data_IF_288176815850
#
_entry.id   IF_288176815850
#
_cell.length_a   1.000
_cell.length_b   1.000
_cell.length_c   1.000
_cell.angle_alpha   90.00
_cell.angle_beta   90.00
_cell.angle_gamma   90.00
#
_symmetry.space_group_name_H-M   'P 1'
#
loop_
_entity.id
_entity.type
_entity.pdbx_description
1 polymer ?
#
# COMPACT_ATOMS: atom_id res chain seq x y z
N UNK A 1 6.92 40.44 65.89
CA UNK A 1 7.72 39.96 64.77
C UNK A 1 7.35 38.75 64.12
N UNK A 2 6.87 38.44 62.76
CA UNK A 2 6.12 36.89 62.61
C UNK A 2 7.00 36.60 61.33
N UNK A 3 7.97 35.91 61.30
CA UNK A 3 9.16 34.95 60.22
C UNK A 3 8.03 34.16 59.50
N UNK A 4 7.93 34.69 58.61
CA UNK A 4 7.65 33.49 57.09
C UNK A 4 8.31 32.53 56.88
N UNK A 5 7.71 31.09 57.44
CA UNK A 5 8.26 30.05 56.95
C UNK A 5 8.65 29.84 55.11
N UNK A 6 9.36 29.72 54.96
CA UNK A 6 9.82 29.78 53.19
C UNK A 6 9.45 28.28 53.03
N UNK A 7 8.92 27.61 52.07
CA UNK A 7 8.67 26.60 51.40
C UNK A 7 9.31 26.14 50.60
N UNK A 8 9.93 24.65 51.66
CA UNK A 8 10.60 23.98 50.64
C UNK A 8 10.81 23.41 49.38
N UNK A 9 11.13 24.12 48.66
CA UNK A 9 10.91 23.74 47.05
C UNK A 9 11.56 22.49 46.77
N UNK A 10 10.37 21.21 45.78
CA UNK A 10 10.37 19.92 46.24
C UNK A 10 11.96 19.41 46.07
N UNK A 11 12.51 18.58 47.04
CA UNK A 11 13.16 16.90 46.70
C UNK A 11 12.93 17.10 45.51
N UNK A 12 13.58 17.48 44.49
CA UNK A 12 13.64 17.33 42.77
C UNK A 12 14.82 16.02 42.80
N UNK A 13 14.40 15.06 43.45
CA UNK A 13 15.22 13.53 43.01
C UNK A 13 16.03 12.80 41.64
N UNK A 14 17.06 13.92 41.22
CA UNK A 14 17.61 13.78 39.60
C UNK A 14 17.42 12.36 38.83
N UNK A 15 17.72 11.29 40.36
CA UNK A 15 17.36 9.88 39.62
C UNK A 15 15.94 8.92 39.17
N UNK A 16 15.32 9.82 39.62
CA UNK A 16 13.49 9.46 39.23
C UNK A 16 13.69 9.87 38.01
N UNK A 17 13.82 11.61 38.00
CA UNK A 17 13.42 12.33 36.17
C UNK A 17 14.36 11.40 34.99
N UNK A 18 15.71 10.98 35.35
CA UNK A 18 16.38 10.16 34.59
C UNK A 18 15.42 8.71 33.86
N UNK A 19 15.24 7.93 35.10
CA UNK A 19 14.17 7.20 34.65
C UNK A 19 13.14 7.20 34.13
N UNK A 20 12.52 8.45 34.24
CA UNK A 20 11.05 8.77 33.65
C UNK A 20 11.90 9.27 31.89
N UNK A 21 12.77 10.04 31.90
CA UNK A 21 13.27 10.68 30.64
C UNK A 21 13.84 8.83 29.88
N UNK A 22 14.38 8.00 30.31
CA UNK A 22 14.58 6.86 29.55
C UNK A 22 13.58 6.14 29.27
N UNK A 23 12.15 6.43 30.08
CA UNK A 23 10.93 5.51 29.72
C UNK A 23 10.39 6.24 28.55
N UNK A 24 10.38 7.30 28.95
CA UNK A 24 10.03 7.85 28.21
C UNK A 24 10.28 8.27 26.32
N UNK A 25 12.26 7.94 26.33
CA UNK A 25 12.50 7.46 24.69
C UNK A 25 12.25 6.52 24.53
N UNK A 26 11.97 5.21 25.23
CA UNK A 26 11.40 3.92 25.08
C UNK A 26 10.12 3.98 24.38
N UNK A 27 9.06 5.05 24.89
CA UNK A 27 7.68 5.15 23.94
C UNK A 27 8.11 5.98 22.86
N UNK A 28 8.48 6.63 22.83
CA UNK A 28 9.47 7.44 21.57
C UNK A 28 9.70 7.13 20.34
N UNK A 29 10.75 6.28 20.70
CA UNK A 29 11.88 5.18 20.00
C UNK A 29 10.69 3.93 18.95
N UNK A 30 9.28 3.93 19.30
CA UNK A 30 8.14 2.92 19.12
C UNK A 30 7.79 3.78 17.19
N UNK A 31 7.90 4.84 17.12
CA UNK A 31 8.09 5.39 15.43
C UNK A 31 9.19 4.75 15.39
N UNK A 32 8.95 3.56 14.23
CA UNK A 32 10.09 2.45 13.90
C UNK A 32 11.04 3.49 12.85
N UNK A 33 12.01 3.48 13.04
CA UNK A 33 12.55 3.63 11.43
C UNK A 33 12.15 4.07 10.69
N UNK A 34 12.33 4.83 10.34
CA UNK A 34 11.79 5.04 8.72
C UNK A 34 12.50 4.08 7.43
N UNK A 35 12.00 2.77 7.60
CA UNK A 35 12.56 2.03 6.13
C UNK A 35 12.10 2.86 4.73
N UNK A 36 13.41 2.69 4.23
CA UNK A 36 13.25 3.00 2.64
C UNK A 36 12.40 1.99 2.30
N UNK A 37 11.19 2.63 1.69
CA UNK A 37 9.80 1.86 1.32
C UNK A 37 9.82 2.34 -0.07
N UNK A 38 9.61 1.41 -0.54
CA UNK A 38 9.18 2.26 -2.44
C UNK A 38 7.86 1.80 -2.62
N UNK A 39 6.84 3.15 -2.28
CA UNK A 39 5.71 3.16 -2.44
C UNK A 39 5.06 3.58 -3.68
N UNK A 40 4.09 3.04 -4.80
CA UNK A 40 3.70 3.05 -5.91
C UNK A 40 2.59 4.29 -5.37
N UNK A 41 2.62 5.06 -6.54
CA UNK A 41 2.59 6.57 -6.18
C UNK A 41 0.78 6.92 -6.21
N UNK A 42 0.04 7.62 -5.69
CA UNK A 42 -1.18 7.84 -5.76
C UNK A 42 -2.16 7.26 -6.90
N UNK A 43 -1.25 8.31 -7.90
CA UNK A 43 -2.03 9.09 -9.67
C UNK A 43 -1.58 7.11 -10.51
N UNK A 44 -0.49 6.57 -9.94
CA UNK A 44 -0.30 5.21 -10.58
C UNK A 44 -1.26 4.23 -10.50
N UNK A 45 -2.00 4.08 -8.89
CA UNK A 45 -3.27 3.33 -8.09
C UNK A 45 -4.15 3.67 -9.11
N UNK A 46 -4.98 5.20 -9.17
CA UNK A 46 -5.80 5.31 -9.88
C UNK A 46 -5.98 5.39 -11.47
N UNK A 47 -4.83 5.23 -12.38
CA UNK A 47 -4.77 5.29 -13.38
C UNK A 47 -4.57 3.36 -13.70
N UNK A 48 -4.23 2.48 -12.13
CA UNK A 48 -4.71 1.07 -12.63
C UNK A 48 -5.66 0.64 -12.41
N UNK A 49 -6.42 1.20 -11.19
CA UNK A 49 -8.34 1.54 -11.45
C UNK A 49 -8.66 1.52 -12.61
N UNK A 50 -8.46 2.75 -12.87
CA UNK A 50 -9.42 3.23 -14.36
C UNK A 50 -8.98 2.53 -15.41
N UNK A 51 -8.07 1.79 -15.74
CA UNK A 51 -7.24 0.56 -16.72
C UNK A 51 -8.12 -0.79 -16.15
N UNK A 52 -8.59 -1.20 -15.19
CA UNK A 52 -8.70 -2.10 -14.94
C UNK A 52 -10.26 -2.02 -14.89
N UNK A 53 -11.29 -1.19 -14.88
CA UNK A 53 -12.25 -1.44 -14.16
C UNK A 53 -13.55 -1.04 -15.01
N UNK A 54 -13.50 -0.41 -16.20
CA UNK A 54 -14.55 0.44 -16.62
C UNK A 54 -15.18 -0.09 -18.11
N UNK A 55 -14.11 -0.98 -18.94
CA UNK A 55 -14.43 -1.54 -20.33
C UNK A 55 -15.27 -3.01 -20.27
N UNK A 56 -16.38 -2.50 -19.48
CA UNK A 56 -17.26 -3.73 -18.88
C UNK A 56 -16.94 -5.35 -18.91
N UNK A 57 -16.82 -5.46 -17.55
CA UNK A 57 -17.07 -7.24 -16.79
C UNK A 57 -18.14 -8.21 -17.73
N UNK A 58 -19.23 -7.41 -18.24
CA UNK A 58 -20.70 -7.69 -18.39
C UNK A 58 -19.89 -8.11 -20.48
N UNK A 59 -19.56 -6.71 -20.85
CA UNK A 59 -19.06 -7.10 -22.31
C UNK A 59 -18.17 -8.34 -21.74
N UNK A 60 -17.05 -8.36 -21.01
CA UNK A 60 -16.00 -9.47 -21.38
C UNK A 60 -16.69 -10.48 -21.18
N UNK A 61 -17.57 -10.51 -20.04
CA UNK A 61 -18.08 -12.25 -19.77
C UNK A 61 -19.37 -12.59 -20.78
N UNK A 62 -19.89 -11.97 -21.45
CA UNK A 62 -20.51 -12.23 -22.76
C UNK A 62 -19.51 -12.58 -24.06
N UNK A 63 -18.64 -11.96 -24.06
CA UNK A 63 -17.73 -12.26 -25.01
C UNK A 63 -16.57 -13.76 -24.59
N UNK A 64 -16.49 -13.99 -23.25
CA UNK A 64 -15.98 -15.36 -22.47
C UNK A 64 -17.04 -16.41 -22.66
N UNK A 65 -18.49 -15.97 -22.78
CA UNK A 65 -19.43 -17.26 -23.19
C UNK A 65 -19.60 -17.52 -24.76
N UNK A 66 -19.70 -16.65 -25.72
CA UNK A 66 -19.23 -16.77 -27.02
C UNK A 66 -18.04 -17.74 -26.99
N UNK A 67 -17.05 -17.39 -26.89
CA UNK A 67 -15.28 -17.98 -27.39
C UNK A 67 -15.78 -19.58 -26.50
N UNK A 68 -16.41 -19.88 -25.75
CA UNK A 68 -16.88 -20.96 -25.16
C UNK A 68 -17.89 -22.13 -26.04
N UNK A 69 -18.62 -21.18 -26.48
CA UNK A 69 -19.67 -21.88 -27.40
C UNK A 69 -18.93 -22.19 -28.38
N UNK A 70 -18.09 -21.65 -28.96
CA UNK A 70 -17.52 -21.76 -30.58
C UNK A 70 -16.25 -22.75 -30.49
N UNK A 71 -15.60 -22.82 -29.14
CA UNK A 71 -14.92 -23.97 -28.78
C UNK A 71 -15.11 -25.12 -28.69
N UNK A 72 -16.81 -25.52 -27.55
CA UNK A 72 -17.51 -26.44 -27.64
C UNK A 72 -17.92 -27.23 -29.08
N UNK A 73 -18.33 -26.17 -30.09
CA UNK A 73 -18.40 -26.43 -31.52
C UNK A 73 -18.20 -26.50 -32.21
N UNK A 74 -16.63 -26.69 -32.06
CA UNK A 74 -15.28 -26.78 -32.88
C UNK A 74 -14.84 -25.87 -34.37
N UNK A 75 -16.21 -24.85 -33.99
CA UNK A 75 -15.68 -23.57 -34.98
C UNK A 75 -15.34 -22.02 -34.64
N UNK A 76 -14.58 -22.60 -33.38
CA UNK A 76 -13.47 -21.69 -33.27
C UNK A 76 -12.15 -21.99 -34.04
N UNK A 77 -11.76 -21.34 -34.81
CA UNK A 77 -10.44 -21.59 -35.48
C UNK A 77 -9.42 -20.34 -34.65
N UNK A 78 -8.28 -20.75 -34.91
CA UNK A 78 -6.82 -20.12 -34.11
C UNK A 78 -6.21 -19.64 -35.30
N UNK A 79 -6.35 -18.05 -35.61
CA UNK A 79 -5.44 -17.30 -36.29
C UNK A 79 -3.85 -17.52 -35.74
N UNK A 80 -3.31 -17.42 -36.75
CA UNK A 80 -1.66 -17.53 -36.79
C UNK A 80 -1.01 -15.94 -36.34
N UNK A 81 -1.89 -15.25 -37.75
CA UNK A 81 -1.36 -13.85 -38.03
C UNK A 81 -2.11 -13.37 -36.63
N UNK A 82 -2.87 -13.46 -36.08
CA UNK A 82 -3.42 -13.00 -34.71
C UNK A 82 -2.46 -13.23 -33.57
N UNK A 83 -1.93 -14.39 -33.57
CA UNK A 83 -1.07 -14.30 -32.69
C UNK A 83 0.44 -13.95 -32.52
N UNK A 84 1.15 -13.61 -33.85
CA UNK A 84 1.96 -13.21 -33.99
C UNK A 84 2.08 -11.77 -33.51
N UNK A 85 0.75 -10.94 -34.36
CA UNK A 85 0.47 -9.61 -33.73
C UNK A 85 0.78 -9.38 -32.41
N UNK A 86 0.41 -10.20 -31.50
CA UNK A 86 0.06 -10.00 -30.23
C UNK A 86 1.42 -10.58 -29.13
N UNK A 87 2.34 -11.43 -30.07
CA UNK A 87 3.80 -12.15 -29.64
C UNK A 87 4.55 -10.44 -30.14
N UNK A 88 4.73 -9.76 -31.11
CA UNK A 88 5.60 -9.13 -31.82
C UNK A 88 5.94 -7.73 -30.56
N UNK A 89 5.09 -7.63 -29.98
CA UNK A 89 5.52 -6.10 -28.57
C UNK A 89 6.54 -6.52 -28.14
N UNK A 90 6.64 -7.60 -27.76
CA UNK A 90 7.70 -8.74 -26.84
C UNK A 90 8.72 -9.48 -27.18
N UNK A 91 9.08 -9.45 -28.27
CA UNK A 91 10.19 -10.17 -29.02
C UNK A 91 10.85 -8.50 -29.61
N UNK A 92 12.50 -9.10 -29.30
CA UNK A 92 12.81 -8.15 -29.12
C UNK A 92 14.54 -8.72 -30.00
#
# INVERSE_FOLDING_TARGET
MKINETPRVGNVNPYKRQQQEAREALTTGKKGKAKDEVQISAEAKELQEAHGTQQSAELRSKRIAELKQAVSTGTYHVDAGKIAEKLLPYIK
#
